data_IF_520862922842
#
_entry.id   IF_520862922842
#
_cell.length_a   1.000
_cell.length_b   1.000
_cell.length_c   1.000
_cell.angle_alpha   90.00
_cell.angle_beta   90.00
_cell.angle_gamma   90.00
#
_symmetry.space_group_name_H-M   'P 1'
#
loop_
_entity.id
_entity.type
_entity.pdbx_description
1 polymer ?
#
# COMPACT_ATOMS: atom_id res chain seq x y z
N UNK A 1 -18.42 -3.00 13.11
CA UNK A 1 -18.19 -4.27 12.76
C UNK A 1 -16.49 -4.43 13.65
N UNK A 2 -15.36 -3.84 13.14
CA UNK A 2 -13.92 -4.07 14.07
C UNK A 2 -14.44 -3.27 16.02
N UNK A 3 -15.11 -2.49 16.05
CA UNK A 3 -15.09 -1.95 16.91
C UNK A 3 -15.46 -3.18 18.34
N UNK A 4 -16.68 -3.67 17.65
CA UNK A 4 -16.97 -5.29 18.59
C UNK A 4 -15.67 -6.04 18.77
N UNK A 5 -14.59 -6.23 18.13
CA UNK A 5 -13.73 -6.92 18.32
C UNK A 5 -12.61 -6.24 19.15
N UNK A 6 -12.37 -5.07 19.31
CA UNK A 6 -11.54 -4.16 19.85
C UNK A 6 -12.44 -4.44 21.49
N UNK A 7 -13.74 -4.44 21.81
CA UNK A 7 -14.68 -4.95 23.26
C UNK A 7 -14.29 -6.04 23.37
N UNK A 8 -14.12 -6.96 22.44
CA UNK A 8 -13.87 -8.60 22.80
C UNK A 8 -12.62 -8.96 23.07
N UNK A 9 -11.58 -7.92 22.71
CA UNK A 9 -10.26 -8.08 23.23
C UNK A 9 -9.75 -9.34 21.90
N UNK A 10 -9.95 -9.16 21.09
CA UNK A 10 -9.76 -10.44 19.36
C UNK A 10 -9.21 -8.96 18.86
N UNK A 11 -9.10 -7.89 18.86
CA UNK A 11 -8.47 -7.10 17.90
C UNK A 11 -8.08 -5.62 19.21
N UNK A 12 -6.22 -5.36 19.13
CA UNK A 12 -6.04 -4.17 19.35
C UNK A 12 -6.34 -3.05 19.26
N UNK A 13 -6.94 -1.77 20.15
CA UNK A 13 -7.17 -0.90 20.19
C UNK A 13 -6.39 -0.05 18.77
N UNK A 14 -7.27 1.21 18.26
CA UNK A 14 -7.14 1.13 16.67
C UNK A 14 -5.83 2.01 16.67
N UNK A 15 -5.36 2.92 18.01
CA UNK A 15 -3.91 3.54 17.82
C UNK A 15 -2.84 2.63 18.16
N UNK A 16 -2.84 1.27 18.78
CA UNK A 16 -2.04 0.45 18.63
C UNK A 16 -2.02 -0.10 17.36
N UNK A 17 -2.58 -0.17 16.63
CA UNK A 17 -2.97 -0.53 15.15
C UNK A 17 -2.26 -0.02 14.13
N UNK A 18 -2.58 1.16 14.46
CA UNK A 18 -2.30 2.58 13.23
C UNK A 18 -0.15 2.77 13.34
N UNK A 19 0.07 3.69 12.17
CA UNK A 19 1.34 4.08 12.65
C UNK A 19 1.87 5.47 13.02
N UNK A 20 2.65 5.84 14.00
CA UNK A 20 2.92 6.79 14.83
C UNK A 20 2.18 8.16 13.64
N UNK A 21 2.10 8.38 12.69
CA UNK A 21 2.15 9.51 11.74
C UNK A 21 0.56 8.66 10.82
N UNK A 22 -0.28 7.96 10.92
CA UNK A 22 -1.06 7.78 9.92
C UNK A 22 -1.54 8.48 8.66
N UNK A 23 -1.86 8.59 7.75
CA UNK A 23 -2.28 9.30 6.79
C UNK A 23 -3.76 9.63 7.14
N UNK A 24 -4.06 10.86 6.97
CA UNK A 24 -5.28 11.57 7.34
C UNK A 24 -5.69 12.19 5.51
N UNK A 25 -6.85 11.47 5.30
CA UNK A 25 -7.39 11.92 4.35
C UNK A 25 -8.46 12.69 4.23
N UNK A 26 -8.37 13.99 3.63
CA UNK A 26 -9.24 15.23 3.28
C UNK A 26 -9.94 15.23 2.37
N UNK A 27 -11.28 14.33 2.73
CA UNK A 27 -12.54 14.03 1.18
C UNK A 27 -13.45 15.28 0.65
N UNK A 28 -12.81 15.39 -0.30
CA UNK A 28 -13.27 16.44 -1.45
C UNK A 28 -15.22 17.11 -1.09
N UNK A 29 -15.62 16.17 -0.41
CA UNK A 29 -17.18 16.13 -0.40
C UNK A 29 -17.72 15.91 1.23
N UNK A 30 -16.75 15.62 2.01
CA UNK A 30 -17.37 15.06 3.48
C UNK A 30 -17.15 13.93 3.73
N UNK A 31 -17.25 13.70 5.03
CA UNK A 31 -16.99 11.97 5.54
C UNK A 31 -18.04 11.43 4.98
N UNK A 32 -18.04 9.90 4.26
CA UNK A 32 -19.12 9.17 3.67
C UNK A 32 -19.72 8.60 5.20
N UNK A 33 -20.77 7.77 5.12
CA UNK A 33 -21.17 6.71 5.54
C UNK A 33 -20.39 5.46 5.77
N UNK A 34 -19.55 4.87 7.03
CA UNK A 34 -19.56 3.84 6.98
C UNK A 34 -20.36 2.31 6.68
N UNK A 35 -20.04 1.83 5.52
CA UNK A 35 -20.49 0.75 5.68
C UNK A 35 -21.18 0.26 3.90
N UNK A 36 -22.62 -0.25 4.04
CA UNK A 36 -22.75 -0.97 2.57
C UNK A 36 -22.44 -1.60 2.00
N UNK A 37 -22.28 -2.12 0.27
CA UNK A 37 -21.75 -2.89 -0.47
C UNK A 37 -21.76 -1.96 -1.77
N UNK A 38 -20.26 -2.40 -2.44
CA UNK A 38 -19.63 -1.72 -3.77
C UNK A 38 -20.14 -2.71 -4.98
N UNK A 39 -20.74 -2.56 -4.49
CA UNK A 39 -21.24 -3.31 -6.70
C UNK A 39 -20.08 -2.57 -7.82
N UNK A 40 -19.20 -3.90 -8.45
CA UNK A 40 -18.32 -4.06 -9.45
C UNK A 40 -18.77 -5.02 -10.74
N UNK A 41 -18.88 -4.80 -12.10
CA UNK A 41 -18.94 -5.70 -12.92
C UNK A 41 -17.67 -5.21 -13.67
N UNK A 42 -17.55 -6.64 -14.19
CA UNK A 42 -16.39 -7.19 -15.25
C UNK A 42 -16.72 -7.82 -15.79
N UNK A 43 -16.04 -7.88 -17.52
CA UNK A 43 -16.67 -8.68 -18.25
C UNK A 43 -15.64 -9.72 -18.73
N UNK A 44 -14.95 -10.43 -17.90
CA UNK A 44 -14.49 -11.43 -17.83
C UNK A 44 -13.33 -11.91 -17.00
N UNK A 45 -12.51 -12.88 -16.76
CA UNK A 45 -11.74 -13.53 -15.61
C UNK A 45 -9.90 -12.16 -16.14
N UNK A 46 -10.11 -11.94 -17.85
CA UNK A 46 -8.66 -11.10 -17.77
C UNK A 46 -9.43 -9.94 -17.38
N UNK A 47 -10.54 -9.14 -16.72
CA UNK A 47 -10.43 -7.49 -16.49
C UNK A 47 -10.57 -7.68 -14.71
N UNK A 48 -9.10 -8.64 -14.32
CA UNK A 48 -9.26 -8.91 -12.58
C UNK A 48 -8.68 -7.69 -12.16
N UNK A 49 -7.89 -6.60 -12.47
CA UNK A 49 -7.92 -5.03 -12.45
C UNK A 49 -9.10 -4.56 -11.69
N UNK A 50 -10.19 -4.46 -12.05
CA UNK A 50 -10.90 -4.45 -11.46
C UNK A 50 -11.49 -4.14 -10.14
N UNK A 51 -11.31 -5.85 -9.58
CA UNK A 51 -11.08 -5.87 -8.22
C UNK A 51 -9.91 -5.38 -7.26
N UNK A 52 -8.61 -5.79 -8.59
CA UNK A 52 -7.31 -5.62 -7.64
C UNK A 52 -6.33 -4.04 -7.26
N UNK A 53 -7.16 -3.03 -8.39
CA UNK A 53 -7.36 -1.73 -7.66
C UNK A 53 -7.28 -1.20 -6.58
N UNK A 54 -8.38 -1.73 -5.54
CA UNK A 54 -9.09 -1.36 -4.34
C UNK A 54 -8.80 -1.80 -3.59
N UNK A 55 -7.91 -2.96 -3.60
CA UNK A 55 -7.07 -4.09 -2.67
C UNK A 55 -5.74 -3.98 -2.43
N UNK A 56 -5.08 -3.12 -3.47
CA UNK A 56 -3.90 -2.54 -3.32
C UNK A 56 -3.65 -1.45 -2.79
N UNK A 57 -2.70 -1.30 -1.99
CA UNK A 57 -1.90 -0.32 -1.73
C UNK A 57 -0.41 0.38 -2.31
N UNK A 58 0.12 1.67 -2.73
CA UNK A 58 1.17 2.63 -3.21
C UNK A 58 1.76 3.21 -2.40
N UNK A 59 3.12 2.69 -2.54
CA UNK A 59 4.27 4.01 -2.17
C UNK A 59 3.35 5.24 -1.92
N UNK A 60 2.74 6.08 -3.10
CA UNK A 60 2.37 7.41 -3.40
C UNK A 60 0.71 6.88 -3.80
N UNK A 61 0.21 8.19 -4.13
CA UNK A 61 -1.26 8.26 -4.54
C UNK A 61 -0.94 9.62 -5.26
N UNK A 62 -1.78 9.84 -6.23
CA UNK A 62 -1.86 10.86 -7.42
C UNK A 62 -2.85 11.89 -6.15
N UNK A 63 -3.23 13.12 -6.57
CA UNK A 63 -4.22 13.68 -6.17
C UNK A 63 -5.08 14.05 -6.92
N UNK A 64 -6.47 14.47 -6.16
CA UNK A 64 -7.73 14.20 -7.47
C UNK A 64 -7.40 14.74 -8.85
N UNK A 65 -6.46 15.47 -9.51
CA UNK A 65 -6.31 16.60 -10.34
C UNK A 65 -5.73 15.06 -11.33
N UNK A 66 -5.00 14.29 -10.72
CA UNK A 66 -3.80 13.66 -11.01
C UNK A 66 -2.46 14.12 -11.61
N UNK A 67 -2.18 15.15 -11.00
CA UNK A 67 -1.13 16.07 -11.22
C UNK A 67 -0.33 16.00 -10.41
N UNK A 68 -0.26 15.97 -9.05
CA UNK A 68 0.85 15.67 -8.05
C UNK A 68 1.00 14.59 -7.15
N UNK A 69 1.98 13.50 -7.18
CA UNK A 69 2.22 12.75 -6.31
C UNK A 69 1.71 13.33 -4.44
N UNK A 70 1.43 11.86 -3.85
CA UNK A 70 1.19 12.68 -2.62
C UNK A 70 1.57 11.52 -1.30
N UNK A 71 2.08 11.44 -0.62
CA UNK A 71 2.32 10.33 0.20
C UNK A 71 0.82 9.73 0.78
N UNK A 72 1.33 7.83 0.73
CA UNK A 72 0.79 7.15 0.89
C UNK A 72 1.42 6.25 2.33
N UNK A 73 1.69 4.77 1.77
CA UNK A 73 2.56 4.45 2.63
C UNK A 73 3.76 4.49 3.09
N UNK A 74 4.51 5.65 1.81
CA UNK A 74 5.76 6.29 2.01
C UNK A 74 5.24 7.53 2.66
N UNK A 75 5.97 7.64 3.62
CA UNK A 75 5.77 9.22 4.59
C UNK A 75 6.27 10.64 3.58
N UNK A 76 7.20 10.14 3.03
CA UNK A 76 8.20 10.98 2.04
C UNK A 76 9.09 10.11 1.07
N UNK A 77 9.26 10.91 0.09
CA UNK A 77 10.46 10.67 -0.84
C UNK A 77 11.25 11.60 -1.45
N UNK A 78 12.17 11.11 -2.00
CA UNK A 78 13.19 12.12 -2.70
C UNK A 78 13.99 11.80 -3.99
N UNK A 79 14.56 12.24 -4.78
CA UNK A 79 14.70 12.13 -6.17
C UNK A 79 16.05 12.75 -6.20
N UNK A 80 17.36 12.06 -6.91
CA UNK A 80 18.47 12.63 -6.83
C UNK A 80 18.27 13.68 -8.07
N UNK A 81 19.91 14.23 -7.99
CA UNK A 81 19.38 15.62 -9.67
C UNK A 81 19.50 14.82 -10.64
N UNK A 82 20.32 13.85 -10.82
CA UNK A 82 20.00 12.88 -12.88
C UNK A 82 18.83 12.27 -12.51
N UNK A 83 18.33 11.47 -11.84
CA UNK A 83 16.71 11.14 -11.69
C UNK A 83 16.94 9.75 -11.74
N UNK A 84 17.94 9.10 -11.27
CA UNK A 84 18.20 7.85 -11.04
C UNK A 84 18.18 7.23 -10.05
N UNK A 85 18.01 7.61 -8.88
CA UNK A 85 17.62 7.33 -7.41
C UNK A 85 16.51 7.90 -7.08
N UNK A 86 15.30 6.95 -6.59
CA UNK A 86 14.08 6.87 -5.85
C UNK A 86 14.26 6.95 -4.68
N UNK A 87 14.23 7.70 -3.48
CA UNK A 87 14.16 7.13 -2.41
C UNK A 87 12.93 7.09 -1.61
N UNK A 88 12.33 6.42 -0.88
CA UNK A 88 11.19 6.28 -0.13
C UNK A 88 11.40 5.96 1.45
N UNK A 89 10.95 7.22 2.34
CA UNK A 89 10.79 7.19 4.11
C UNK A 89 9.33 6.97 3.99
N UNK A 90 9.62 5.53 4.82
CA UNK A 90 8.16 4.51 5.09
C UNK A 90 7.71 5.30 6.57
N UNK A 91 6.06 5.56 6.52
CA UNK A 91 5.86 5.49 8.20
C UNK A 91 6.24 4.78 9.13
N UNK A 92 6.13 5.48 10.38
CA UNK A 92 6.98 4.65 11.41
C UNK A 92 6.11 4.28 11.89
N UNK A 93 6.21 3.13 12.61
CA UNK A 93 5.63 2.34 13.20
C UNK A 93 4.62 1.15 12.77
N UNK A 94 4.59 1.28 11.43
CA UNK A 94 3.72 0.46 10.02
C UNK A 94 3.71 -0.70 10.52
N UNK A 95 2.29 -1.67 10.47
CA UNK A 95 2.05 -2.84 11.11
C UNK A 95 1.54 -3.74 9.72
N UNK A 96 1.81 -4.76 9.85
CA UNK A 96 0.67 -5.71 8.85
C UNK A 96 -0.36 -6.08 10.01
N UNK A 97 -1.38 -6.85 9.10
CA UNK A 97 -2.41 -6.99 9.61
C UNK A 97 -2.38 -8.38 11.07
N UNK A 98 -1.52 -8.87 11.07
CA UNK A 98 -1.46 -9.74 12.35
C UNK A 98 -0.42 -8.92 13.38
N UNK A 99 0.18 -7.55 13.14
CA UNK A 99 0.44 -6.73 14.04
C UNK A 99 2.17 -6.97 13.69
N UNK A 100 2.77 -7.67 12.66
CA UNK A 100 4.10 -7.84 12.88
C UNK A 100 4.75 -6.48 12.13
N UNK A 101 6.19 -5.94 12.74
CA UNK A 101 6.54 -4.61 12.01
C UNK A 101 6.34 -4.49 10.26
N UNK A 102 6.01 -3.46 9.22
CA UNK A 102 5.96 -3.32 8.20
C UNK A 102 7.65 -2.90 7.84
N UNK A 103 8.60 -3.28 7.42
CA UNK A 103 9.60 -2.44 7.37
C UNK A 103 10.24 -2.73 5.82
N UNK A 104 11.52 -2.06 5.53
CA UNK A 104 12.20 -2.48 4.27
C UNK A 104 12.75 -3.81 3.90
N UNK A 105 12.78 -4.64 5.00
CA UNK A 105 13.17 -6.12 4.83
C UNK A 105 12.03 -6.89 4.53
N UNK A 106 11.07 -6.46 4.23
CA UNK A 106 9.94 -7.01 3.81
C UNK A 106 9.87 -7.14 2.03
N UNK A 107 10.10 -5.87 1.75
CA UNK A 107 10.19 -5.21 0.84
C UNK A 107 11.69 -5.96 0.23
N UNK A 108 12.88 -5.75 0.58
CA UNK A 108 14.11 -6.79 0.46
C UNK A 108 13.71 -8.32 0.38
N UNK A 109 12.92 -8.33 1.31
CA UNK A 109 12.54 -10.31 1.03
C UNK A 109 11.74 -10.32 -0.21
N UNK A 110 10.98 -9.91 -0.63
CA UNK A 110 10.28 -9.52 -1.64
C UNK A 110 10.82 -9.88 -3.20
N UNK A 111 12.13 -8.79 -2.94
CA UNK A 111 13.01 -8.22 -4.14
C UNK A 111 13.70 -9.49 -4.30
N UNK A 112 14.99 -9.99 -3.33
CA UNK A 112 15.76 -11.04 -3.58
C UNK A 112 15.06 -12.60 -3.27
N UNK A 113 13.38 -12.91 -2.99
CA UNK A 113 13.04 -14.23 -3.00
C UNK A 113 12.28 -14.57 -3.84
N UNK A 114 11.39 -13.37 -4.31
CA UNK A 114 10.71 -13.52 -5.19
C UNK A 114 10.57 -12.90 -6.30
N UNK A 115 10.66 -11.74 -6.65
CA UNK A 115 11.12 -11.18 -7.75
C UNK A 115 12.15 -11.66 -8.50
N UNK A 116 13.50 -12.25 -8.08
CA UNK A 116 14.88 -12.55 -8.60
C UNK A 116 14.70 -13.92 -8.93
N UNK A 117 13.43 -14.34 -8.02
CA UNK A 117 13.51 -15.92 -8.55
C UNK A 117 12.93 -16.49 -9.75
N UNK A 118 14.11 -17.48 -10.43
CA UNK A 118 13.22 -18.04 -11.90
C UNK A 118 12.23 -18.98 -11.51
N UNK A 119 12.59 -19.95 -10.11
CA UNK A 119 11.29 -20.70 -10.61
C UNK A 119 9.75 -19.87 -10.53
N UNK A 120 9.84 -18.85 -9.12
CA UNK A 120 8.75 -18.40 -8.87
C UNK A 120 8.52 -17.15 -10.28
N UNK A 121 9.24 -16.43 -10.97
CA UNK A 121 8.98 -15.53 -11.62
C UNK A 121 10.09 -15.45 -12.93
N UNK A 122 9.82 -16.34 -13.70
CA UNK A 122 10.83 -17.19 -15.05
C UNK A 122 11.23 -16.21 -15.84
N UNK A 123 10.22 -14.78 -16.19
CA UNK A 123 9.45 -13.46 -16.66
C UNK A 123 9.48 -12.36 -15.79
N UNK A 124 10.42 -11.73 -15.66
CA UNK A 124 10.84 -10.52 -14.10
C UNK A 124 10.51 -9.55 -15.54
N UNK A 125 9.49 -8.32 -14.73
CA UNK A 125 9.23 -7.05 -15.58
C UNK A 125 10.33 -6.84 -16.05
N UNK A 126 10.26 -6.04 -17.30
CA UNK A 126 11.60 -5.16 -17.48
C UNK A 126 11.94 -4.07 -16.76
N UNK A 127 11.22 -3.75 -15.88
CA UNK A 127 11.62 -2.84 -14.61
C UNK A 127 12.61 -3.28 -13.73
N UNK A 128 12.49 -4.52 -13.68
CA UNK A 128 13.12 -4.88 -12.47
C UNK A 128 14.70 -5.83 -12.90
N UNK A 129 14.61 -5.87 -14.44
CA UNK A 129 15.98 -6.48 -15.35
C UNK A 129 16.81 -5.11 -15.58
N UNK A 130 16.69 -4.13 -15.49
CA UNK A 130 17.70 -2.93 -15.14
C UNK A 130 18.50 -2.64 -14.45
N UNK A 131 18.35 -3.80 -12.91
CA UNK A 131 19.06 -3.68 -11.73
C UNK A 131 18.72 -2.19 -10.93
N UNK A 132 18.30 -2.47 -9.78
CA UNK A 132 18.66 -1.57 -8.50
C UNK A 132 19.83 -1.31 -8.14
#
# INVERSE_FOLDING_TARGET
>A
MLSKLVVTGQLPPVYERLPKNPLVIEPAEGIGQYGGTWFRAFTGPADGQNMERPLKDHMLYFDTGMTTPQPNIAASWTVNADATVLTFTLREDMKWSDGEPFTTRDVMFWVNHMLNDEDINPTPPAWAVHGC
#
